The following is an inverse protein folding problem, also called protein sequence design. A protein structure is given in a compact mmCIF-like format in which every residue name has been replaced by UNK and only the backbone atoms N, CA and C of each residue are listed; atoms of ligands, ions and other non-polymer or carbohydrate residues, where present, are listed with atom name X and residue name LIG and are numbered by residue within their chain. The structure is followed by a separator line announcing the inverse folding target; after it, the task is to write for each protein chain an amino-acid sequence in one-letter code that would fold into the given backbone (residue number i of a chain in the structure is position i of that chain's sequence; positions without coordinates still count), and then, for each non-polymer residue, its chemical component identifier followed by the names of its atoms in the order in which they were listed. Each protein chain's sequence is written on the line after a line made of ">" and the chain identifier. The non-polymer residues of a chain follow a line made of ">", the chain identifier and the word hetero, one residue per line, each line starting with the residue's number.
data_IF_760372717450
#
_entry.id   IF_760372717450
#
_cell.length_a   1.000
_cell.length_b   1.000
_cell.length_c   1.000
_cell.angle_alpha   90.00
_cell.angle_beta   90.00
_cell.angle_gamma   90.00
#
_symmetry.space_group_name_H-M   'P 1'
#
loop_
_entity.id
_entity.type
_entity.pdbx_description
1 polymer ?
#
# COMPACT_ATOMS: atom_id res chain seq x y z
N UNK A 1 0.43 27.39 -13.46
CA UNK A 1 -0.02 26.16 -14.31
C UNK A 1 -0.24 24.78 -13.26
N UNK A 2 -1.55 23.90 -13.06
CA UNK A 2 -1.05 23.29 -11.85
C UNK A 2 -0.80 22.21 -12.49
N UNK A 3 0.56 21.56 -12.11
CA UNK A 3 0.80 20.43 -12.81
C UNK A 3 -0.22 19.24 -12.56
N UNK A 4 -0.93 18.64 -13.64
CA UNK A 4 -1.86 17.70 -13.15
C UNK A 4 -1.13 16.61 -12.50
N UNK A 5 -1.52 16.20 -11.33
CA UNK A 5 -1.43 14.66 -10.42
C UNK A 5 -0.62 13.89 -11.49
N UNK A 6 0.03 13.16 -11.69
CA UNK A 6 -0.10 11.85 -12.31
C UNK A 6 0.34 10.67 -11.52
N UNK A 7 -0.67 10.03 -11.31
CA UNK A 7 -0.44 8.82 -10.55
C UNK A 7 0.15 7.96 -10.65
N UNK A 8 0.69 7.45 -11.96
CA UNK A 8 1.71 6.58 -12.85
C UNK A 8 3.01 7.04 -12.40
N UNK A 9 3.77 8.63 -12.13
CA UNK A 9 4.65 9.22 -12.30
C UNK A 9 4.43 8.89 -10.62
N UNK A 10 3.80 9.23 -9.68
CA UNK A 10 4.09 8.50 -8.49
C UNK A 10 4.00 7.54 -7.69
N UNK A 11 3.57 6.21 -8.72
CA UNK A 11 3.84 4.97 -8.66
C UNK A 11 5.09 4.80 -8.93
N UNK A 12 6.11 5.17 -9.63
CA UNK A 12 7.12 5.25 -10.60
C UNK A 12 8.03 5.35 -9.47
N UNK A 13 7.80 6.63 -8.68
CA UNK A 13 8.90 7.08 -7.60
C UNK A 13 8.89 6.29 -5.94
N UNK A 14 7.20 6.00 -6.01
CA UNK A 14 7.31 4.98 -5.02
C UNK A 14 8.15 3.53 -5.36
N UNK A 15 7.97 2.96 -6.54
CA UNK A 15 8.25 1.85 -6.63
C UNK A 15 9.64 2.00 -6.67
N UNK A 16 10.59 3.04 -6.91
CA UNK A 16 11.83 3.35 -6.81
C UNK A 16 12.01 3.22 -5.40
N UNK A 17 11.75 4.00 -4.22
CA UNK A 17 11.72 3.98 -3.30
C UNK A 17 11.32 2.07 -2.54
N UNK A 18 10.45 1.73 -2.81
CA UNK A 18 10.12 0.31 -2.60
C UNK A 18 11.81 -0.56 -2.65
N UNK A 19 11.77 -0.59 -4.03
CA UNK A 19 13.18 -1.28 -4.64
C UNK A 19 14.47 -0.94 -3.81
N UNK A 20 14.32 0.31 -3.35
CA UNK A 20 15.65 0.59 -2.57
C UNK A 20 15.64 0.44 -0.95
N UNK A 21 14.47 -0.06 -0.78
CA UNK A 21 14.41 -0.39 0.49
C UNK A 21 15.48 -1.08 1.36
N UNK A 22 16.04 0.05 2.59
CA UNK A 22 17.13 -0.79 3.23
C UNK A 22 16.73 -1.58 4.13
N UNK A 23 17.43 -2.96 4.31
CA UNK A 23 17.65 -4.48 4.38
C UNK A 23 18.37 -3.90 5.64
N UNK A 24 19.35 -3.02 6.22
CA UNK A 24 20.49 -2.69 7.28
C UNK A 24 20.76 -0.92 7.38
N UNK A 25 20.93 -0.91 8.56
CA UNK A 25 21.29 0.89 9.19
C UNK A 25 22.33 1.36 8.11
N UNK A 26 22.93 0.59 7.57
CA UNK A 26 23.85 1.53 6.95
C UNK A 26 23.39 2.26 5.29
N UNK A 27 22.28 1.69 4.95
CA UNK A 27 21.31 2.38 3.86
C UNK A 27 20.32 3.19 4.34
N UNK A 28 19.62 3.37 5.69
CA UNK A 28 18.92 4.11 6.20
C UNK A 28 18.74 5.62 5.98
N UNK A 29 19.69 6.13 5.83
CA UNK A 29 20.14 7.72 6.14
C UNK A 29 19.73 8.10 4.55
N UNK A 30 20.65 7.68 3.43
CA UNK A 30 20.06 7.98 2.24
C UNK A 30 18.61 7.71 1.63
N UNK A 31 18.12 6.38 2.01
CA UNK A 31 17.06 6.34 1.62
C UNK A 31 16.03 7.53 2.37
N UNK A 32 16.06 7.36 3.98
CA UNK A 32 15.69 8.48 4.51
C UNK A 32 15.24 9.70 4.00
N UNK A 33 16.21 10.19 3.42
CA UNK A 33 16.60 11.64 2.89
C UNK A 33 15.58 11.16 1.07
N UNK A 34 15.90 10.69 0.34
CA UNK A 34 14.71 9.91 -0.77
C UNK A 34 13.27 10.02 -0.78
N UNK A 35 12.77 9.75 0.64
CA UNK A 35 11.80 8.85 0.92
C UNK A 35 11.16 10.67 1.62
N UNK A 36 11.97 11.74 2.37
CA UNK A 36 11.25 13.02 2.10
C UNK A 36 10.73 13.41 1.41
N UNK A 37 12.03 13.80 0.32
CA UNK A 37 12.46 14.46 -0.96
C UNK A 37 10.96 13.88 -2.11
N UNK A 38 10.13 12.69 -1.85
CA UNK A 38 8.81 12.11 -2.63
C UNK A 38 7.87 12.54 -1.56
N UNK A 39 7.63 12.88 0.15
CA UNK A 39 6.44 13.02 0.54
C UNK A 39 6.80 14.89 0.52
N UNK A 40 7.74 15.35 0.20
CA UNK A 40 7.47 17.04 0.08
C UNK A 40 7.18 16.96 -1.27
N UNK A 41 7.34 16.51 -2.13
CA UNK A 41 6.76 16.53 -3.87
C UNK A 41 5.52 15.58 -4.07
N UNK A 42 4.91 15.30 -3.21
CA UNK A 42 3.66 14.71 -3.19
C UNK A 42 2.53 15.26 -3.77
N UNK A 43 2.07 16.60 -3.72
CA UNK A 43 1.43 17.10 -4.32
C UNK A 43 0.15 17.08 -3.86
N UNK A 44 -0.29 15.39 -3.38
CA UNK A 44 -1.64 15.23 -3.14
C UNK A 44 -1.48 14.13 -1.83
N UNK A 45 -2.90 14.09 -1.06
CA UNK A 45 -2.63 12.80 0.33
C UNK A 45 -2.82 11.64 -0.48
N UNK A 46 -2.08 10.58 -0.46
CA UNK A 46 -1.89 9.62 -0.06
C UNK A 46 -2.28 8.84 1.51
N UNK A 47 -3.03 7.46 1.42
CA UNK A 47 -3.34 6.55 2.05
C UNK A 47 -2.30 6.58 3.66
N UNK A 48 -2.35 7.07 4.80
CA UNK A 48 -1.31 6.87 5.93
C UNK A 48 -0.66 6.20 5.84
N UNK A 49 -0.88 4.73 5.39
CA UNK A 49 -0.03 3.60 5.27
C UNK A 49 1.43 4.01 4.32
N UNK A 50 1.65 4.74 3.34
CA UNK A 50 2.42 5.20 2.84
C UNK A 50 3.28 6.11 3.80
N UNK A 51 2.83 6.81 4.66
CA UNK A 51 2.87 7.87 5.30
C UNK A 51 3.89 7.21 6.27
N UNK A 52 3.47 5.79 6.85
CA UNK A 52 4.35 5.24 7.48
C UNK A 52 5.24 3.77 6.94
N UNK A 53 5.12 4.02 5.89
CA UNK A 53 5.86 3.16 5.30
C UNK A 53 7.42 3.42 5.29
N UNK A 54 7.17 5.28 4.53
CA UNK A 54 8.51 6.13 4.40
C UNK A 54 8.80 6.63 5.45
N UNK A 55 8.50 6.42 6.77
CA UNK A 55 8.88 6.87 8.39
C UNK A 55 9.42 5.69 8.85
N UNK A 56 8.79 4.62 8.99
CA UNK A 56 8.98 3.56 9.70
C UNK A 56 9.96 2.61 8.64
N UNK A 57 11.19 3.11 8.56
CA UNK A 57 12.19 2.06 7.58
C UNK A 57 13.31 1.78 8.82
N UNK A 58 13.30 2.41 10.21
CA UNK A 58 14.09 1.85 11.16
C UNK A 58 13.51 0.73 11.62
N UNK A 59 12.44 0.48 11.93
CA UNK A 59 11.54 -0.33 12.04
C UNK A 59 11.43 -1.74 11.27
N UNK A 60 11.35 -1.48 10.18
CA UNK A 60 11.06 -2.92 9.26
C UNK A 60 12.61 -3.32 9.05
N UNK A 61 13.26 -2.63 9.45
CA UNK A 61 14.88 -3.25 9.34
C UNK A 61 14.83 -4.32 10.51
N UNK A 62 14.43 -3.91 12.34
CA UNK A 62 14.19 -4.51 13.16
C UNK A 62 13.41 -5.85 13.11
N UNK A 63 12.42 -5.42 12.67
CA UNK A 63 11.29 -6.52 12.31
C UNK A 63 10.90 -6.89 10.97
N UNK A 64 11.10 -8.08 10.61
CA UNK A 64 11.12 -8.69 9.24
C UNK A 64 9.68 -8.62 8.94
N UNK A 65 8.66 -9.47 10.07
CA UNK A 65 7.20 -9.43 9.65
C UNK A 65 6.62 -8.17 9.80
N UNK A 66 6.76 -7.14 10.22
CA UNK A 66 6.58 -6.05 9.60
C UNK A 66 7.08 -5.21 8.48
N UNK A 67 8.43 -5.65 8.46
CA UNK A 67 8.51 -5.19 6.89
C UNK A 67 7.69 -6.35 5.91
N UNK A 68 7.59 -6.93 5.84
CA UNK A 68 6.57 -7.82 4.69
C UNK A 68 5.19 -7.05 4.60
N UNK A 69 4.13 -7.24 6.20
CA UNK A 69 3.06 -6.40 6.06
C UNK A 69 3.35 -5.32 5.41
N UNK A 70 4.29 -4.13 5.64
CA UNK A 70 4.15 -2.91 5.06
C UNK A 70 4.77 -2.77 3.55
N UNK A 71 5.65 -4.27 3.04
CA UNK A 71 6.18 -3.85 1.16
C UNK A 71 4.47 -4.90 0.59
N UNK A 72 3.75 -6.02 1.23
CA UNK A 72 2.73 -6.39 1.01
C UNK A 72 1.33 -4.91 0.67
N UNK A 73 1.78 -3.97 1.32
CA UNK A 73 0.34 -2.95 1.54
C UNK A 73 0.72 -1.75 0.44
N UNK A 74 1.99 -1.83 0.42
CA UNK A 74 2.74 -0.69 -0.78
C UNK A 74 2.78 -1.15 -2.17
N UNK A 75 2.91 -2.70 -2.15
CA UNK A 75 2.48 -2.93 -3.77
C UNK A 75 0.98 -2.69 -3.77
N UNK A 76 0.31 -2.92 -3.47
CA UNK A 76 -1.27 -3.14 -3.94
C UNK A 76 -1.22 -1.31 -4.17
N UNK A 77 -1.04 -0.67 -3.63
CA UNK A 77 -1.33 0.97 -3.43
C UNK A 77 -0.06 1.30 -4.99
N UNK A 78 1.08 0.81 -5.08
CA UNK A 78 1.61 1.20 -6.42
C UNK A 78 0.45 0.59 -7.41
N UNK A 79 0.25 -0.62 -7.23
CA UNK A 79 -0.80 -1.19 -8.32
C UNK A 79 -2.10 -0.29 -8.49
N UNK A 80 -2.67 0.15 -7.45
CA UNK A 80 -3.54 1.22 -7.83
C UNK A 80 -3.46 1.90 -8.49
N UNK A 81 -1.97 2.93 -7.90
CA UNK A 81 -1.28 3.83 -9.11
C UNK A 81 -1.27 4.10 -10.11
N UNK A 82 -0.56 2.99 -11.12
CA UNK A 82 -0.30 2.51 -11.98
C UNK A 82 -1.50 2.36 -12.91
N UNK A 83 -2.40 1.83 -12.55
CA UNK A 83 -3.66 1.66 -12.68
C UNK A 83 -4.60 3.08 -13.43
N UNK A 84 -3.83 4.53 -12.79
CA UNK A 84 -4.62 5.33 -13.06
C UNK A 84 -5.25 5.97 -11.63
N UNK A 85 -5.94 4.77 -10.53
CA UNK A 85 -6.61 5.23 -9.16
C UNK A 85 -5.64 6.02 -8.56
N UNK A 86 -5.80 6.99 -7.83
CA UNK A 86 -5.30 7.69 -6.43
C UNK A 86 -5.88 6.86 -5.19
N UNK A 87 -5.68 5.96 -4.53
CA UNK A 87 -5.89 5.30 -3.50
C UNK A 87 -6.70 6.54 -2.58
N UNK A 88 -7.52 6.27 -2.20
CA UNK A 88 -8.77 6.70 -1.49
C UNK A 88 -7.61 7.05 0.36
N UNK A 89 -7.24 7.92 0.79
CA UNK A 89 -6.82 8.39 2.37
C UNK A 89 -7.61 7.76 3.14
N UNK A 90 -8.97 7.19 3.02
CA UNK A 90 -9.77 6.47 3.70
C UNK A 90 -9.51 5.43 4.12
N UNK A 91 -8.79 4.78 5.29
CA UNK A 91 -8.53 3.41 5.32
C UNK A 91 -9.61 2.19 5.78
N UNK A 92 -9.79 1.54 4.53
CA UNK A 92 -10.23 0.63 4.29
C UNK A 92 -9.60 -0.69 3.78
N UNK A 93 -8.80 -1.11 4.60
CA UNK A 93 -8.40 -1.92 4.28
C UNK A 93 -9.42 -3.14 4.57
N UNK A 94 -9.35 -3.32 2.80
CA UNK A 94 -10.81 -4.69 2.57
C UNK A 94 -9.30 -5.77 3.09
N UNK A 95 -8.92 -6.70 3.81
CA UNK A 95 -8.14 -7.44 3.95
C UNK A 95 -9.09 -8.56 3.20
N UNK A 96 -8.79 -8.89 2.37
CA UNK A 96 -8.83 -10.38 1.51
C UNK A 96 -7.91 -11.33 1.91
N UNK A 97 -8.59 -11.59 3.26
CA UNK A 97 -7.55 -12.88 4.22
C UNK A 97 -7.76 -14.23 2.93
N UNK A 98 -6.99 -15.05 2.95
CA UNK A 98 -7.93 -16.49 1.92
C UNK A 98 -8.73 -16.84 2.72
N UNK A 99 -8.72 -16.87 4.35
CA UNK A 99 -9.57 -17.42 5.69
C UNK A 99 -11.25 -16.84 5.24
N UNK A 100 -11.18 -15.57 4.62
CA UNK A 100 -12.93 -15.26 4.76
C UNK A 100 -13.59 -15.51 3.24
N UNK A 101 -12.66 -15.99 2.23
CA UNK A 101 -12.71 -16.31 1.14
C UNK A 101 -14.41 -17.41 1.08
N UNK A 102 -14.10 -18.64 1.85
CA UNK A 102 -14.82 -19.56 2.26
C UNK A 102 -15.46 -18.78 3.17
N UNK A 103 -15.92 -17.97 4.04
CA UNK A 103 -16.80 -17.66 4.31
C UNK A 103 -17.88 -16.85 3.98
N UNK A 104 -17.44 -16.17 2.80
CA UNK A 104 -18.29 -15.06 1.34
C UNK A 104 -18.76 -16.44 0.90
N UNK A 105 -17.92 -17.68 0.37
CA UNK A 105 -18.86 -18.35 -0.60
C UNK A 105 -20.03 -19.39 0.32
N UNK A 106 -19.88 -19.65 1.67
CA UNK A 106 -20.89 -19.48 2.40
C UNK A 106 -21.88 -19.18 2.97
N UNK A 107 -21.67 -17.74 2.66
CA UNK A 107 -22.80 -16.91 2.86
C UNK A 107 -23.74 -16.92 1.65
N UNK A 108 -23.08 -16.81 0.19
CA UNK A 108 -23.55 -17.09 -1.02
C UNK A 108 -24.54 -17.96 -1.39
N UNK A 109 -23.86 -19.36 -0.88
CA UNK A 109 -24.61 -20.29 -0.61
C UNK A 109 -25.94 -20.45 -0.24
N UNK A 110 -25.59 -20.24 1.27
CA UNK A 110 -27.21 -19.89 1.99
C UNK A 110 -27.86 -19.03 1.47
N UNK A 111 -27.77 -18.09 0.71
CA UNK A 111 -28.62 -16.83 0.31
C UNK A 111 -29.05 -17.71 -1.11
N UNK A 112 -28.42 -18.61 -1.68
CA UNK A 112 -28.65 -19.27 -2.83
C UNK A 112 -29.94 -20.12 -2.43
N UNK A 113 -29.67 -21.30 -1.21
CA UNK A 113 -30.35 -21.85 -0.69
C UNK A 113 -31.68 -21.54 -0.46
N UNK A 114 -31.82 -20.32 0.17
CA UNK A 114 -32.84 -19.76 1.18
C UNK A 114 -34.07 -19.07 -0.03
N UNK A 115 -33.30 -18.90 -1.23
CA UNK A 115 -33.91 -18.32 -2.39
C UNK A 115 -34.44 -19.45 -2.87
N UNK A 116 -34.17 -20.47 -3.27
CA UNK A 116 -34.42 -21.74 -3.95
C UNK A 116 -35.40 -22.79 -3.13
N UNK A 117 -36.40 -22.53 -1.96
CA UNK A 117 -36.92 -22.79 -0.92
C UNK A 117 -37.97 -21.95 -1.05
N UNK A 118 -37.59 -20.98 -1.36
CA UNK A 118 -38.68 -20.01 -2.15
C UNK A 118 -40.27 -20.01 -2.69
#
# INVERSE_FOLDING_TARGET
>A
MADLINPQEIARRLRELQRTSPTEMSGLADWDASARDFWNDLGIPLPSGVMHYLHDADTRIKDPSYRDSQDEMIRGIISELESGFVPESTGKTISFHPRWLGVIALVLLAALYLASIR
#
